data_IF_925838559620
#
_entry.id   IF_925838559620
#
_cell.length_a   1.000
_cell.length_b   1.000
_cell.length_c   1.000
_cell.angle_alpha   90.00
_cell.angle_beta   90.00
_cell.angle_gamma   90.00
#
_symmetry.space_group_name_H-M   'P 1'
#
loop_
_entity.id
_entity.type
_entity.pdbx_description
1 polymer ?
#
# COMPACT_ATOMS: atom_id res chain seq x y z
N UNK A 1 -11.04 -0.67 -26.55
CA UNK A 1 -10.47 0.14 -27.83
C UNK A 1 -9.96 1.82 -26.78
N UNK A 2 -8.77 2.00 -27.28
CA UNK A 2 -7.99 3.09 -26.87
C UNK A 2 -7.70 4.13 -28.32
N UNK A 3 -8.11 5.54 -27.96
CA UNK A 3 -8.17 6.40 -28.95
C UNK A 3 -6.71 7.00 -28.53
N UNK A 4 -5.51 7.15 -29.61
CA UNK A 4 -4.29 7.40 -29.13
C UNK A 4 -4.01 8.78 -28.97
N UNK A 5 -4.75 9.76 -29.12
CA UNK A 5 -5.02 11.21 -29.19
C UNK A 5 -5.20 11.99 -28.29
N UNK A 6 -6.17 11.16 -27.08
CA UNK A 6 -6.89 11.63 -26.02
C UNK A 6 -6.01 10.87 -24.63
N UNK A 7 -5.43 9.29 -25.01
CA UNK A 7 -5.50 8.21 -23.17
C UNK A 7 -3.80 8.19 -23.57
N UNK A 8 -3.48 9.01 -22.67
CA UNK A 8 -1.43 9.01 -22.21
C UNK A 8 -1.55 7.44 -21.49
N UNK A 9 -0.57 6.44 -21.76
CA UNK A 9 -0.85 4.97 -21.07
C UNK A 9 0.01 5.61 -19.80
N UNK A 10 -0.76 4.69 -18.61
CA UNK A 10 -0.05 5.14 -17.41
C UNK A 10 0.97 4.12 -17.42
N UNK A 11 2.10 3.95 -16.63
CA UNK A 11 2.84 2.60 -16.81
C UNK A 11 2.96 2.73 -15.37
N UNK A 12 2.35 1.58 -14.94
CA UNK A 12 2.85 0.74 -13.63
C UNK A 12 3.64 0.15 -13.86
N UNK A 13 4.23 0.38 -12.01
CA UNK A 13 5.47 -1.26 -11.82
C UNK A 13 4.17 -1.89 -11.14
N UNK A 14 4.41 -3.42 -11.54
CA UNK A 14 4.03 -4.19 -10.65
C UNK A 14 4.31 -4.93 -10.24
N UNK A 15 5.80 -4.83 -9.63
CA UNK A 15 7.02 -5.67 -8.65
C UNK A 15 6.84 -5.45 -7.52
N UNK A 16 6.89 -6.83 -6.74
CA UNK A 16 6.60 -6.71 -4.85
C UNK A 16 7.77 -5.73 -4.51
N UNK A 17 7.66 -4.43 -3.37
CA UNK A 17 8.62 -4.08 -3.12
C UNK A 17 8.23 -4.02 -1.94
N UNK A 18 9.64 -4.12 -0.96
CA UNK A 18 9.47 -4.31 0.84
C UNK A 18 9.67 -2.48 1.20
N UNK A 19 9.12 -2.85 2.01
CA UNK A 19 8.78 -1.67 2.79
C UNK A 19 8.57 -1.85 4.56
N UNK A 20 9.49 -1.07 5.32
CA UNK A 20 9.63 -1.13 6.16
C UNK A 20 8.72 -0.28 7.27
N UNK A 21 7.55 -0.67 8.32
CA UNK A 21 6.74 0.02 8.91
C UNK A 21 6.93 0.11 10.15
N UNK A 22 7.20 1.28 10.81
CA UNK A 22 6.89 0.78 12.04
C UNK A 22 5.73 2.02 12.52
N UNK A 23 5.07 0.99 14.08
CA UNK A 23 3.87 1.26 14.49
C UNK A 23 3.78 1.29 16.06
N UNK A 24 4.14 2.34 16.58
CA UNK A 24 3.83 2.20 18.07
C UNK A 24 2.31 1.27 18.66
N UNK A 25 2.43 0.29 19.14
CA UNK A 25 1.30 -0.85 19.63
C UNK A 25 1.86 -0.78 21.36
N UNK A 26 0.18 -0.60 21.57
CA UNK A 26 -0.26 -0.98 23.33
C UNK A 26 0.43 -2.14 23.56
N UNK A 27 0.69 -3.01 24.52
CA UNK A 27 0.95 -4.33 24.96
C UNK A 27 0.29 -4.52 26.14
N UNK A 28 0.02 -5.76 26.52
CA UNK A 28 -0.69 -6.13 27.37
C UNK A 28 -0.28 -5.74 28.68
N UNK A 29 0.69 -5.03 29.12
CA UNK A 29 1.12 -5.02 30.46
C UNK A 29 0.93 -3.21 30.30
N UNK A 30 -0.02 -2.95 29.27
CA UNK A 30 0.16 -1.49 29.30
C UNK A 30 0.89 -0.22 28.91
N UNK A 31 2.23 -1.13 28.26
CA UNK A 31 3.63 -0.19 28.21
C UNK A 31 3.25 -0.45 26.19
N UNK A 32 3.82 1.01 25.82
CA UNK A 32 3.89 1.54 24.48
C UNK A 32 5.22 0.75 24.23
N UNK A 33 4.90 0.11 23.04
CA UNK A 33 6.09 -0.67 22.08
C UNK A 33 5.94 -0.64 20.76
N UNK A 34 7.17 -0.19 20.53
CA UNK A 34 7.69 0.37 18.59
C UNK A 34 7.85 -1.21 17.99
N UNK A 35 6.94 -2.05 16.96
CA UNK A 35 7.16 -2.50 16.44
C UNK A 35 7.53 -2.55 14.97
N UNK A 36 8.51 -3.11 14.43
CA UNK A 36 8.55 -3.47 13.10
C UNK A 36 8.86 -4.28 12.10
N UNK A 37 7.98 -4.24 11.00
CA UNK A 37 7.35 -5.11 10.47
C UNK A 37 7.95 -4.86 9.31
N UNK A 38 8.08 -5.90 8.53
CA UNK A 38 8.41 -6.01 6.66
C UNK A 38 7.81 -6.11 5.88
N UNK A 39 6.94 -5.70 5.36
CA UNK A 39 5.73 -5.80 4.31
C UNK A 39 6.57 -5.84 2.74
N UNK A 40 5.68 -6.66 1.75
CA UNK A 40 5.65 -6.70 0.66
C UNK A 40 4.72 -6.78 -0.23
N UNK A 41 4.27 -5.87 -0.88
CA UNK A 41 3.23 -4.79 -1.68
C UNK A 41 3.63 -5.62 -2.96
N UNK A 42 2.66 -6.19 -3.83
CA UNK A 42 2.59 -6.22 -4.78
C UNK A 42 1.19 -5.74 -5.71
N UNK A 43 0.50 -5.06 -6.21
CA UNK A 43 -0.36 -4.59 -6.70
C UNK A 43 -1.29 -6.02 -7.68
N UNK A 44 -2.32 -5.60 -7.95
CA UNK A 44 -2.52 -6.93 -8.73
C UNK A 44 -3.32 -6.05 -9.83
N UNK A 45 -2.96 -6.60 -11.27
CA UNK A 45 -3.23 -5.87 -12.39
C UNK A 45 -4.36 -5.98 -13.28
N UNK A 46 -5.56 -6.69 -12.63
CA UNK A 46 -6.77 -6.93 -12.47
C UNK A 46 -7.38 -5.83 -12.19
N UNK A 47 -7.06 -5.02 -10.89
CA UNK A 47 -7.61 -4.43 -10.04
C UNK A 47 -7.03 -2.82 -9.94
N UNK A 48 -5.89 -2.58 -10.67
CA UNK A 48 -4.82 -1.51 -11.25
C UNK A 48 -5.87 -0.08 -11.44
N UNK A 49 -6.90 0.07 -12.85
CA UNK A 49 -7.09 1.21 -13.04
C UNK A 49 -8.48 1.26 -11.91
N UNK A 50 -9.20 0.67 -11.06
CA UNK A 50 -9.77 1.00 -9.98
C UNK A 50 -8.83 1.46 -8.80
N UNK A 51 -8.11 0.57 -8.73
CA UNK A 51 -6.69 1.29 -7.51
C UNK A 51 -6.43 3.00 -7.67
N UNK A 52 -5.99 2.85 -9.02
CA UNK A 52 -5.20 3.97 -9.46
C UNK A 52 -6.16 5.48 -9.13
N UNK A 53 -7.79 4.99 -9.37
CA UNK A 53 -9.18 6.06 -9.58
C UNK A 53 -9.30 6.51 -8.54
N UNK A 54 -8.92 5.59 -7.03
CA UNK A 54 -9.53 5.73 -5.81
C UNK A 54 -8.38 5.99 -4.89
N UNK A 55 -7.19 5.97 -5.23
CA UNK A 55 -5.75 6.33 -4.26
C UNK A 55 -4.59 6.33 -4.48
N UNK A 56 -4.83 6.87 -6.33
CA UNK A 56 -3.70 7.55 -6.90
C UNK A 56 -2.55 6.83 -7.13
N UNK A 57 -1.35 7.07 -7.87
CA UNK A 57 -0.03 6.63 -7.59
C UNK A 57 0.58 6.57 -6.25
N UNK A 58 0.23 7.02 -5.30
CA UNK A 58 0.26 7.24 -3.62
C UNK A 58 -0.22 6.25 -3.03
N UNK A 59 -0.65 4.41 -3.49
CA UNK A 59 -1.36 4.28 -3.12
C UNK A 59 -0.86 3.30 -1.67
N UNK A 60 0.41 2.68 -1.70
CA UNK A 60 1.15 1.88 -1.27
C UNK A 60 1.33 2.83 -0.12
N UNK A 61 1.59 3.93 0.35
CA UNK A 61 1.51 5.09 1.55
C UNK A 61 0.69 5.09 2.20
N UNK A 62 -0.64 5.24 1.60
CA UNK A 62 -1.46 5.22 2.57
C UNK A 62 -2.15 4.30 2.74
N UNK A 63 -2.40 2.93 2.15
CA UNK A 63 -3.02 1.81 2.60
C UNK A 63 -2.47 0.93 3.40
N UNK A 64 -0.63 0.60 3.12
CA UNK A 64 0.22 -0.50 3.99
C UNK A 64 0.27 0.06 5.45
N UNK A 65 0.53 1.55 5.93
CA UNK A 65 0.24 1.88 7.53
C UNK A 65 -1.37 1.51 7.95
N UNK A 66 -2.19 1.94 6.92
CA UNK A 66 -3.60 1.31 7.77
C UNK A 66 -3.98 0.09 7.99
N UNK A 67 -3.39 -0.98 7.11
CA UNK A 67 -3.47 -2.91 6.62
C UNK A 67 -2.52 -2.96 8.18
N UNK A 68 -1.46 -2.98 8.49
CA UNK A 68 -0.40 -3.14 9.70
C UNK A 68 -1.03 -2.61 10.78
N UNK A 69 -1.37 -1.38 11.43
CA UNK A 69 -2.14 -1.21 12.12
C UNK A 69 -3.16 -2.14 12.52
N UNK A 70 -4.39 -2.13 11.68
CA UNK A 70 -4.98 -3.37 11.82
C UNK A 70 -4.85 -4.57 12.10
N UNK A 71 -3.65 -5.49 11.96
CA UNK A 71 -3.68 -6.42 11.69
C UNK A 71 -2.55 -6.63 13.12
N UNK A 72 -1.85 -5.68 13.63
CA UNK A 72 -1.37 -5.48 15.18
C UNK A 72 -2.12 -5.34 16.19
N UNK A 73 -3.10 -4.98 15.76
CA UNK A 73 -4.11 -5.53 16.88
C UNK A 73 -4.94 -6.57 17.58
#
# INVERSE_FOLDING_TARGET
FRVPWIQYPIIYDIRARPRIIKSPTGSKDLQMITIALRVLARPDQGKLPRLYQTLGLDWDERVLPSICNEVEK
#
